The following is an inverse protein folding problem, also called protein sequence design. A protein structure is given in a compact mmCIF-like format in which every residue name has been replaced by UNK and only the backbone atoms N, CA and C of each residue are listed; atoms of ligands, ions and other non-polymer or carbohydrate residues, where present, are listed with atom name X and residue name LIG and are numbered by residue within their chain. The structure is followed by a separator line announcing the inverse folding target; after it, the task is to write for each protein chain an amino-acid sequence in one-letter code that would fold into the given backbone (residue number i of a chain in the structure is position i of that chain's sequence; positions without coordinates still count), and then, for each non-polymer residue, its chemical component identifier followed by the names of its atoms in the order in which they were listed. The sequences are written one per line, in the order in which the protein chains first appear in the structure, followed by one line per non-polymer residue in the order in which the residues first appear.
data_IF_692380845911
#
_entry.id   IF_692380845911
#
_cell.length_a   1.000
_cell.length_b   1.000
_cell.length_c   1.000
_cell.angle_alpha   90.00
_cell.angle_beta   90.00
_cell.angle_gamma   90.00
#
_symmetry.space_group_name_H-M   'P 1'
#
loop_
_entity.id
_entity.type
_entity.pdbx_description
1 polymer ?
#
# COMPACT_ATOMS: atom_id res chain seq x y z
N UNK A 1 6.42 -5.89 9.64
CA UNK A 1 7.18 -4.69 10.04
C UNK A 1 6.80 -3.83 8.95
N UNK A 2 6.05 -2.33 9.37
CA UNK A 2 5.89 -1.36 8.83
C UNK A 2 7.14 -0.57 8.27
N UNK A 3 7.44 -0.38 7.31
CA UNK A 3 8.55 0.03 6.33
C UNK A 3 8.50 1.95 5.89
N UNK A 4 9.14 2.40 6.19
CA UNK A 4 9.09 4.05 6.08
C UNK A 4 9.70 3.89 4.49
N UNK A 5 8.76 4.88 3.81
CA UNK A 5 8.80 4.84 2.17
C UNK A 5 8.47 6.58 1.85
N UNK A 6 9.34 7.02 0.68
CA UNK A 6 8.84 8.31 0.05
C UNK A 6 8.28 8.12 -1.03
N UNK A 7 6.73 8.20 -1.02
CA UNK A 7 5.99 8.06 -1.93
C UNK A 7 5.38 9.37 -2.92
N UNK A 8 5.57 9.55 -4.09
CA UNK A 8 5.84 10.46 -4.98
C UNK A 8 4.27 10.47 -5.23
N UNK A 9 3.13 11.52 -5.37
CA UNK A 9 1.83 11.16 -5.56
C UNK A 9 2.09 12.28 -7.40
N UNK A 10 1.87 11.31 -7.84
CA UNK A 10 1.39 12.43 -9.32
C UNK A 10 0.10 12.55 -9.79
N UNK A 11 -0.33 13.25 -10.45
CA UNK A 11 -1.54 13.24 -10.82
C UNK A 11 -1.26 14.73 -12.12
N UNK A 12 -2.67 14.71 -13.10
CA UNK A 12 -1.96 14.76 -14.76
C UNK A 12 -2.01 16.38 -14.55
N UNK A 13 -1.57 17.16 -15.03
CA UNK A 13 -1.74 18.49 -15.29
C UNK A 13 -0.79 19.33 -13.19
N UNK A 14 -0.18 18.72 -12.44
CA UNK A 14 0.06 19.01 -10.71
C UNK A 14 1.46 18.61 -11.23
N UNK A 15 2.16 19.52 -10.14
CA UNK A 15 4.08 18.79 -9.92
C UNK A 15 4.15 17.54 -8.93
N UNK A 16 4.38 16.22 -9.68
CA UNK A 16 4.67 15.72 -8.91
C UNK A 16 4.88 16.04 -7.56
N UNK A 17 4.60 15.45 -6.29
CA UNK A 17 4.89 15.97 -4.95
C UNK A 17 5.42 14.51 -3.92
N UNK A 18 6.26 14.49 -3.28
CA UNK A 18 6.92 13.44 -2.65
C UNK A 18 6.45 13.67 -0.97
N UNK A 19 5.89 12.54 -1.13
CA UNK A 19 5.03 12.38 0.68
C UNK A 19 5.86 11.36 1.11
N UNK A 20 6.44 11.47 3.08
CA UNK A 20 6.22 10.83 3.53
C UNK A 20 5.24 9.35 3.93
N UNK A 21 5.39 8.21 3.66
CA UNK A 21 4.12 7.35 3.67
C UNK A 21 5.22 5.37 4.36
N UNK A 22 4.46 4.81 4.32
CA UNK A 22 4.56 3.82 4.39
C UNK A 22 4.22 2.58 3.97
N UNK A 23 4.56 1.51 3.80
CA UNK A 23 4.81 0.28 2.80
C UNK A 23 5.08 -1.73 4.06
N UNK A 24 4.37 -2.38 3.55
CA UNK A 24 4.48 -3.69 3.84
C UNK A 24 5.73 -4.26 3.47
N UNK A 25 6.55 -4.82 3.85
CA UNK A 25 7.66 -5.35 3.77
C UNK A 25 8.43 -6.59 4.43
N UNK A 26 8.58 -7.59 3.85
CA UNK A 26 8.65 -8.69 4.92
C UNK A 26 8.79 -10.01 4.61
N UNK A 27 9.22 -10.90 5.32
CA UNK A 27 9.30 -12.79 4.76
C UNK A 27 8.42 -13.26 6.32
N UNK A 28 7.12 -14.07 5.04
CA UNK A 28 6.18 -14.80 5.98
C UNK A 28 6.28 -16.34 5.79
N UNK A 29 5.52 -16.90 6.76
CA UNK A 29 5.86 -18.17 6.56
C UNK A 29 5.15 -18.99 5.43
N UNK A 30 5.40 -20.06 4.53
CA UNK A 30 4.68 -20.71 3.85
C UNK A 30 5.15 -22.18 3.98
N UNK A 31 4.62 -23.07 3.59
CA UNK A 31 4.58 -24.64 3.78
C UNK A 31 3.98 -25.26 2.84
N UNK A 32 4.42 -26.53 1.98
CA UNK A 32 3.67 -27.60 1.50
C UNK A 32 4.13 -28.95 2.01
N UNK A 33 3.29 -29.92 2.66
CA UNK A 33 3.56 -30.73 3.13
C UNK A 33 2.64 -31.91 2.59
N UNK A 34 2.54 -33.10 2.52
CA UNK A 34 1.89 -34.33 2.79
C UNK A 34 0.51 -34.19 3.80
N UNK A 35 -1.00 -34.60 3.06
CA UNK A 35 -1.81 -33.98 4.66
C UNK A 35 -1.94 -35.55 5.34
N UNK A 36 -1.45 -34.77 6.65
CA UNK A 36 -1.27 -36.04 7.76
C UNK A 36 -3.50 -36.36 7.86
N UNK A 37 -4.08 -36.19 7.00
CA UNK A 37 -5.72 -36.59 6.92
C UNK A 37 -5.90 -37.75 5.76
N UNK A 38 -5.29 -36.92 4.91
CA UNK A 38 -5.43 -37.96 3.20
C UNK A 38 -4.40 -37.85 2.64
N UNK A 39 -3.33 -39.03 3.41
CA UNK A 39 -2.19 -39.47 2.51
C UNK A 39 -1.94 -39.06 1.27
N UNK A 40 -2.90 -39.30 0.10
CA UNK A 40 -2.95 -39.03 -1.23
C UNK A 40 -3.44 -38.12 -1.40
N UNK A 41 -3.24 -36.61 -0.68
CA UNK A 41 -3.78 -34.99 -0.57
C UNK A 41 -2.30 -34.58 -0.49
N UNK A 42 -1.90 -33.05 -1.19
CA UNK A 42 -1.03 -32.49 -0.34
C UNK A 42 -1.72 -30.92 0.51
N UNK A 43 -1.20 -30.80 1.89
CA UNK A 43 -1.87 -29.13 2.15
C UNK A 43 -0.59 -28.46 1.94
N UNK A 44 -1.31 -27.21 1.68
CA UNK A 44 -0.10 -25.84 1.71
C UNK A 44 -1.15 -24.79 2.49
N UNK A 45 0.10 -24.06 2.89
CA UNK A 45 -0.36 -22.86 3.48
C UNK A 45 0.61 -21.68 2.84
N UNK A 46 0.47 -20.37 2.15
CA UNK A 46 1.48 -19.10 1.74
C UNK A 46 0.95 -18.04 2.50
N UNK A 47 1.60 -17.57 3.21
CA UNK A 47 1.03 -16.09 4.13
C UNK A 47 2.02 -15.05 3.04
N UNK A 48 1.23 -14.03 2.82
CA UNK A 48 1.83 -12.72 2.61
C UNK A 48 1.75 -12.17 3.60
N UNK A 49 3.26 -10.65 3.37
CA UNK A 49 3.14 -9.68 4.50
C UNK A 49 1.73 -8.76 4.11
N UNK A 50 0.94 -8.63 4.60
CA UNK A 50 0.10 -7.36 3.97
C UNK A 50 -0.36 -6.02 5.09
N UNK A 51 -1.13 -5.39 5.13
CA UNK A 51 -1.93 -4.28 5.73
C UNK A 51 -2.65 -5.20 6.51
N UNK A 52 -2.59 -4.85 7.89
CA UNK A 52 -3.92 -4.73 8.69
C UNK A 52 -4.82 -3.96 8.89
N UNK A 53 -4.42 -2.96 8.56
CA UNK A 53 -5.04 -1.79 8.73
C UNK A 53 -4.74 -0.32 7.72
N UNK A 54 -5.49 0.43 7.62
CA UNK A 54 -5.17 1.89 6.72
C UNK A 54 -5.23 3.00 7.61
N UNK A 55 -4.84 4.07 7.33
CA UNK A 55 -4.58 5.40 7.33
C UNK A 55 -4.53 6.37 6.55
N UNK A 56 -5.80 7.22 6.71
CA UNK A 56 -5.66 8.58 5.37
C UNK A 56 -4.88 9.72 6.02
N UNK A 57 -4.72 10.49 4.29
CA UNK A 57 -4.15 11.71 4.61
C UNK A 57 -4.97 12.64 3.30
N UNK A 58 -4.83 13.67 3.41
CA UNK A 58 -5.07 14.70 2.46
C UNK A 58 -4.32 15.37 2.20
N UNK A 59 -3.92 15.62 1.34
CA UNK A 59 -2.75 15.94 0.73
C UNK A 59 -3.11 17.12 -0.47
N UNK A 60 -2.82 18.49 -0.35
CA UNK A 60 -2.79 19.66 -1.39
C UNK A 60 -1.72 19.59 -2.60
N UNK A 61 -1.87 19.17 -3.97
CA UNK A 61 -1.05 18.72 -4.98
C UNK A 61 -1.40 20.47 -5.54
N UNK A 62 -0.33 21.22 -5.92
CA UNK A 62 -0.38 22.06 -7.13
C UNK A 62 -0.40 22.24 -8.53
N UNK A 63 -1.11 22.13 -8.86
CA UNK A 63 -1.99 22.03 -10.53
C UNK A 63 -1.64 23.21 -11.59
N UNK A 64 -0.55 23.88 -11.89
CA UNK A 64 -0.13 25.25 -12.45
C UNK A 64 -0.83 25.25 -14.14
N UNK A 65 -0.77 23.74 -14.27
CA UNK A 65 -1.66 23.83 -15.92
C UNK A 65 -3.26 23.31 -15.32
N UNK A 66 -3.86 23.67 -14.49
CA UNK A 66 -5.20 24.22 -14.19
C UNK A 66 -6.10 25.35 -15.38
N UNK A 67 -7.40 25.09 -15.47
CA UNK A 67 -7.42 26.06 -16.73
C UNK A 67 -8.03 27.25 -15.61
N UNK A 68 -8.07 28.43 -16.50
CA UNK A 68 -8.33 29.52 -15.99
C UNK A 68 -10.02 29.57 -15.61
N UNK A 69 -9.69 30.01 -14.31
CA UNK A 69 -11.32 29.93 -13.29
C UNK A 69 -10.93 28.55 -12.10
N UNK A 70 -10.86 27.62 -12.54
CA UNK A 70 -10.19 26.27 -11.52
C UNK A 70 -9.42 26.53 -10.56
N UNK A 71 -8.86 25.82 -9.71
CA UNK A 71 -8.05 25.56 -8.42
C UNK A 71 -6.96 25.28 -8.58
N UNK A 72 -6.10 26.02 -8.22
CA UNK A 72 -4.76 25.75 -8.78
C UNK A 72 -4.26 24.68 -7.88
N UNK A 73 -5.11 24.43 -6.71
CA UNK A 73 -4.67 23.36 -5.87
C UNK A 73 -5.53 22.74 -5.74
N UNK A 74 -5.26 21.24 -5.67
CA UNK A 74 -5.99 19.94 -5.77
C UNK A 74 -5.86 19.46 -4.72
N UNK A 75 -6.83 18.87 -4.17
CA UNK A 75 -7.09 17.68 -2.64
C UNK A 75 -7.02 16.62 -3.34
N UNK A 76 -5.84 15.79 -2.76
CA UNK A 76 -6.21 14.35 -3.10
C UNK A 76 -5.92 13.38 -1.60
N UNK A 77 -6.84 12.69 -1.21
CA UNK A 77 -7.07 11.86 -0.30
C UNK A 77 -5.87 10.78 -0.47
N UNK A 78 -4.77 10.38 0.28
CA UNK A 78 -3.86 8.81 -0.11
C UNK A 78 -3.88 8.05 1.13
N UNK A 79 -4.17 7.28 1.28
CA UNK A 79 -3.72 5.74 2.18
C UNK A 79 -2.54 5.17 2.21
N UNK A 80 -2.21 4.80 3.45
CA UNK A 80 -1.37 4.41 3.82
C UNK A 80 -1.19 3.24 4.80
N UNK A 81 -0.76 2.06 4.52
CA UNK A 81 -0.97 0.75 5.95
C UNK A 81 -0.30 1.33 7.47
N UNK A 82 -1.04 1.27 7.98
CA UNK A 82 -1.04 1.51 9.63
C UNK A 82 -0.07 0.34 10.55
N UNK A 83 -0.45 -0.69 9.99
CA UNK A 83 -0.01 -2.20 10.55
C UNK A 83 0.42 -3.37 9.28
N UNK A 84 1.21 -3.72 9.41
CA UNK A 84 1.61 -5.36 8.57
C UNK A 84 1.64 -6.34 9.12
N UNK A 85 1.18 -7.50 8.92
CA UNK A 85 1.18 -8.63 9.28
C UNK A 85 1.10 -9.62 7.92
N UNK A 86 1.55 -10.96 8.50
CA UNK A 86 1.04 -12.24 7.64
C UNK A 86 -0.05 -12.55 7.47
N UNK A 87 -1.09 -12.61 6.10
CA UNK A 87 -2.23 -13.36 5.51
C UNK A 87 -2.21 -14.32 4.68
N UNK A 88 -3.01 -15.28 4.87
CA UNK A 88 -3.07 -15.95 3.10
C UNK A 88 -3.02 -15.10 2.23
#
# INVERSE_FOLDING_TARGET
QVTPVIHVLQYPGCVPKPIPSFACTGRCSSYLQVSGSKIWQMERSCMCCQESGEREASVSLFCPKAKQGDKKFRKVTTKAPLECMCRP
#
